data_IF_903942564855
#
_entry.id   IF_903942564855
#
_cell.length_a   1.000
_cell.length_b   1.000
_cell.length_c   1.000
_cell.angle_alpha   90.00
_cell.angle_beta   90.00
_cell.angle_gamma   90.00
#
_symmetry.space_group_name_H-M   'P 1'
#
loop_
_entity.id
_entity.type
_entity.pdbx_description
1 polymer ?
#
# COMPACT_ATOMS: atom_id res chain seq x y z
N UNK A 1 48.72 67.25 -11.49
CA UNK A 1 49.87 68.31 -11.29
C UNK A 1 48.91 67.36 -9.57
N UNK A 2 49.22 66.50 -8.80
CA UNK A 2 49.99 66.16 -7.65
C UNK A 2 48.07 66.04 -6.80
N UNK A 3 47.49 64.46 -6.47
CA UNK A 3 48.26 63.55 -5.66
C UNK A 3 48.23 64.16 -4.24
N UNK A 4 47.89 62.61 -3.84
CA UNK A 4 47.48 62.04 -2.23
C UNK A 4 46.27 62.04 -1.27
N UNK A 5 46.55 60.97 -0.47
CA UNK A 5 46.58 59.83 0.26
C UNK A 5 45.81 59.48 1.18
N UNK A 6 45.33 58.33 1.09
CA UNK A 6 44.62 58.09 2.80
C UNK A 6 43.91 56.57 2.38
N UNK A 7 44.01 55.32 2.47
CA UNK A 7 43.65 54.35 2.68
C UNK A 7 43.98 53.79 3.92
N UNK A 8 42.79 53.12 4.65
CA UNK A 8 43.04 51.52 5.34
C UNK A 8 41.86 51.53 6.25
N UNK A 9 41.21 50.27 5.98
CA UNK A 9 41.40 48.78 5.26
C UNK A 9 40.16 47.74 6.32
N UNK A 10 39.46 46.45 5.01
CA UNK A 10 39.10 45.88 5.23
C UNK A 10 38.05 45.63 6.79
N UNK A 11 37.00 45.03 6.33
CA UNK A 11 36.37 43.66 6.93
C UNK A 11 34.67 43.29 6.36
N UNK A 12 34.49 42.04 5.89
CA UNK A 12 33.74 41.13 5.43
C UNK A 12 32.60 41.45 5.90
N UNK A 13 31.29 41.47 5.24
CA UNK A 13 30.60 39.76 5.47
C UNK A 13 28.98 40.62 5.22
N UNK A 14 28.26 40.05 4.40
CA UNK A 14 26.98 39.47 3.63
C UNK A 14 25.94 38.71 4.92
N UNK A 15 25.39 38.92 5.64
CA UNK A 15 24.70 37.81 5.43
C UNK A 15 23.19 37.99 4.84
N UNK A 16 22.90 36.66 3.67
CA UNK A 16 21.89 36.36 3.42
C UNK A 16 20.38 36.50 4.02
N UNK A 17 19.29 36.85 3.53
CA UNK A 17 18.08 36.41 3.52
C UNK A 17 17.86 35.10 3.91
N UNK A 18 17.08 34.92 5.39
CA UNK A 18 17.21 34.00 5.75
C UNK A 18 15.39 33.58 5.64
N UNK A 19 15.29 31.84 5.06
CA UNK A 19 14.02 31.34 4.91
C UNK A 19 13.11 31.13 6.14
N UNK A 20 11.58 31.54 6.27
CA UNK A 20 11.36 30.91 6.96
C UNK A 20 11.30 29.42 7.34
N UNK A 21 11.44 28.78 7.86
CA UNK A 21 11.28 27.63 8.38
C UNK A 21 9.91 27.36 9.01
N UNK A 22 9.01 27.16 9.07
CA UNK A 22 8.04 27.07 9.13
C UNK A 22 7.96 25.56 9.82
N UNK A 23 8.29 25.92 11.33
CA UNK A 23 8.31 24.79 12.29
C UNK A 23 6.72 23.84 12.44
N UNK A 24 7.52 23.03 11.88
CA UNK A 24 5.75 21.88 12.26
C UNK A 24 6.17 20.36 12.52
N UNK A 25 7.33 20.78 13.80
CA UNK A 25 7.38 19.49 14.81
C UNK A 25 6.16 19.59 15.63
N UNK A 26 5.24 18.66 15.76
CA UNK A 26 4.10 18.27 16.34
C UNK A 26 3.62 17.00 15.91
N UNK A 27 4.02 16.17 16.47
CA UNK A 27 2.85 14.38 16.61
C UNK A 27 3.63 13.43 15.92
N UNK A 28 4.59 12.79 17.08
CA UNK A 28 5.25 11.91 16.90
C UNK A 28 5.74 11.21 18.32
N UNK A 29 5.27 11.06 19.31
CA UNK A 29 5.30 10.51 20.74
C UNK A 29 4.16 10.57 21.52
N UNK A 30 3.32 9.48 21.42
CA UNK A 30 2.47 9.36 22.38
C UNK A 30 1.82 8.25 22.56
N UNK A 31 2.43 7.09 21.65
CA UNK A 31 2.22 5.17 21.54
C UNK A 31 2.93 4.41 22.81
N UNK A 32 3.85 5.39 23.90
CA UNK A 32 4.46 4.13 24.19
C UNK A 32 4.02 3.81 26.02
N UNK A 33 3.23 5.20 26.54
CA UNK A 33 2.88 4.26 28.32
C UNK A 33 1.09 4.48 28.04
N UNK A 34 0.61 3.61 27.74
CA UNK A 34 -0.96 3.05 28.01
C UNK A 34 -0.82 1.55 27.68
N UNK A 35 -1.56 0.98 28.57
CA UNK A 35 -1.71 -0.99 28.42
C UNK A 35 -0.96 -1.78 29.20
N UNK A 36 -0.18 -1.58 30.01
CA UNK A 36 -0.61 -2.16 31.61
C UNK A 36 -1.87 -2.21 31.97
N UNK A 37 -3.11 -2.57 31.68
CA UNK A 37 -4.29 -3.00 32.18
C UNK A 37 -4.84 -4.27 31.71
N UNK A 38 -4.95 -5.17 32.24
CA UNK A 38 -4.77 -6.53 32.47
C UNK A 38 -6.59 -6.64 31.89
N UNK A 39 -6.96 -6.95 30.57
CA UNK A 39 -8.68 -6.78 30.06
C UNK A 39 -8.48 -7.53 28.53
N UNK A 40 -8.97 -9.06 28.90
CA UNK A 40 -9.22 -10.42 28.16
C UNK A 40 -9.28 -9.49 26.84
N UNK A 41 -8.10 -10.51 26.20
CA UNK A 41 -8.70 -10.19 24.57
C UNK A 41 -9.83 -11.37 24.54
N UNK A 42 -11.16 -10.62 24.73
CA UNK A 42 -12.26 -11.43 24.12
C UNK A 42 -11.96 -11.61 22.66
N UNK A 43 -11.60 -13.19 22.54
CA UNK A 43 -11.55 -13.94 21.01
C UNK A 43 -13.08 -13.52 20.37
N UNK A 44 -13.13 -13.17 19.53
CA UNK A 44 -14.43 -12.88 18.73
C UNK A 44 -15.16 -13.97 17.98
N UNK A 45 -14.79 -14.92 18.37
CA UNK A 45 -14.27 -16.67 18.27
C UNK A 45 -14.98 -17.05 19.45
N UNK A 46 -15.00 -16.36 20.61
CA UNK A 46 -15.45 -17.14 21.66
C UNK A 46 -17.14 -16.59 22.47
N UNK A 47 -17.35 -15.63 21.53
CA UNK A 47 -18.99 -15.46 22.12
C UNK A 47 -20.34 -16.58 21.46
N UNK A 48 -20.59 -16.67 22.87
CA UNK A 48 -21.82 -17.84 22.71
C UNK A 48 -22.71 -18.20 21.70
N UNK A 49 -23.42 -16.86 20.65
CA UNK A 49 -23.94 -16.88 18.97
C UNK A 49 -22.68 -16.86 18.30
N UNK A 50 -21.50 -17.21 18.15
CA UNK A 50 -20.58 -17.28 17.03
C UNK A 50 -20.25 -19.06 17.18
N UNK A 51 -20.66 -19.49 18.39
CA UNK A 51 -20.19 -21.08 18.85
C UNK A 51 -20.03 -22.38 17.76
N UNK A 52 -21.04 -21.94 17.00
CA UNK A 52 -21.61 -23.14 15.98
C UNK A 52 -20.37 -23.54 14.77
N UNK A 53 -20.08 -25.14 14.92
CA UNK A 53 -19.03 -25.35 13.74
C UNK A 53 -19.02 -24.87 12.44
N UNK A 54 -20.31 -24.58 12.43
CA UNK A 54 -20.69 -24.67 10.88
C UNK A 54 -20.65 -23.04 10.21
N UNK A 55 -20.75 -21.97 11.97
CA UNK A 55 -20.26 -20.79 11.60
C UNK A 55 -18.70 -20.79 11.76
N UNK A 56 -17.99 -21.35 12.31
CA UNK A 56 -16.85 -21.31 12.23
C UNK A 56 -15.81 -21.40 10.73
N UNK A 57 -16.53 -22.43 10.56
CA UNK A 57 -15.94 -23.08 9.00
C UNK A 57 -16.48 -22.07 7.63
N UNK A 58 -17.57 -21.66 7.93
CA UNK A 58 -17.94 -20.17 7.14
C UNK A 58 -17.37 -19.09 6.96
N UNK A 59 -16.73 -18.60 8.60
CA UNK A 59 -16.35 -17.74 9.05
C UNK A 59 -14.68 -17.61 8.26
N UNK A 60 -14.28 -18.50 8.43
CA UNK A 60 -12.56 -18.93 8.33
C UNK A 60 -12.38 -18.92 6.67
N UNK A 61 -13.75 -19.84 5.76
CA UNK A 61 -13.40 -19.83 4.61
C UNK A 61 -13.58 -18.87 4.30
N UNK A 62 -14.74 -17.31 4.35
CA UNK A 62 -14.53 -16.43 4.35
C UNK A 62 -13.74 -15.17 3.84
N UNK A 63 -12.89 -15.26 5.34
CA UNK A 63 -11.90 -14.76 5.57
C UNK A 63 -10.40 -15.45 4.83
N UNK A 64 -9.95 -17.06 4.34
CA UNK A 64 -9.13 -16.73 3.14
C UNK A 64 -9.66 -16.60 1.88
N UNK A 65 -10.79 -16.55 1.49
CA UNK A 65 -11.19 -15.95 0.05
C UNK A 65 -10.95 -14.48 0.23
N UNK A 66 -11.22 -13.40 1.67
CA UNK A 66 -10.59 -12.18 1.49
C UNK A 66 -9.21 -12.30 1.22
N UNK A 67 -8.24 -12.57 1.83
CA UNK A 67 -6.86 -13.02 1.75
C UNK A 67 -6.22 -13.10 0.19
N UNK A 68 -7.04 -14.29 -0.37
CA UNK A 68 -6.88 -14.58 -1.36
C UNK A 68 -6.98 -12.78 -2.59
N UNK A 69 -8.28 -12.53 -2.26
CA UNK A 69 -8.97 -11.24 -3.25
C UNK A 69 -8.09 -10.26 -2.84
N UNK A 70 -7.52 -10.19 -1.30
CA UNK A 70 -6.38 -8.51 -1.20
C UNK A 70 -4.94 -9.18 -1.46
N UNK A 71 -4.59 -10.40 -1.35
CA UNK A 71 -3.29 -10.88 -1.96
C UNK A 71 -3.25 -10.22 -3.04
N UNK A 72 -3.73 -10.98 -4.45
CA UNK A 72 -3.69 -10.53 -5.98
C UNK A 72 -3.17 -9.06 -5.94
N UNK A 73 -4.36 -8.22 -5.59
CA UNK A 73 -3.77 -6.21 -5.89
C UNK A 73 -2.69 -6.09 -5.21
N UNK A 74 -2.15 -6.44 -4.02
CA UNK A 74 -0.78 -6.12 -3.09
C UNK A 74 0.51 -6.47 -3.91
N UNK A 75 0.22 -8.00 -4.44
CA UNK A 75 1.33 -8.81 -5.23
C UNK A 75 1.55 -7.46 -6.67
N UNK A 76 0.86 -7.28 -7.03
CA UNK A 76 0.57 -6.19 -8.54
C UNK A 76 1.22 -5.18 -8.43
N UNK A 77 0.63 -4.26 -7.17
CA UNK A 77 1.43 -2.78 -7.01
C UNK A 77 2.60 -3.09 -6.07
N UNK A 78 3.14 -4.30 -5.51
CA UNK A 78 4.37 -4.54 -4.96
C UNK A 78 5.22 -4.62 -5.96
N UNK A 79 5.02 -5.26 -6.95
CA UNK A 79 5.72 -5.71 -7.92
C UNK A 79 6.11 -4.91 -8.88
N UNK A 80 5.27 -4.06 -9.08
CA UNK A 80 5.82 -2.36 -9.95
C UNK A 80 6.56 -2.13 -9.28
N UNK A 81 6.61 -1.84 -8.11
CA UNK A 81 7.26 -0.71 -7.52
C UNK A 81 8.67 -1.04 -7.03
N UNK A 82 8.56 -2.84 -7.28
CA UNK A 82 9.96 -3.31 -7.15
C UNK A 82 10.99 -3.52 -8.51
N UNK A 83 9.98 -3.37 -9.67
CA UNK A 83 10.41 -3.07 -10.83
C UNK A 83 11.10 -1.69 -11.17
N UNK A 84 10.29 -0.59 -10.83
CA UNK A 84 10.38 0.61 -10.96
C UNK A 84 12.34 0.57 -10.14
N UNK A 85 12.38 0.29 -9.17
CA UNK A 85 13.53 0.38 -7.94
C UNK A 85 14.89 -0.20 -8.91
N UNK A 86 14.49 -1.40 -9.00
CA UNK A 86 15.23 -1.90 -10.20
C UNK A 86 15.98 -1.66 -11.22
N UNK A 87 14.92 -0.75 -12.34
CA UNK A 87 15.20 -0.12 -13.66
C UNK A 87 15.60 1.04 -13.20
N UNK A 88 15.04 2.06 -12.35
CA UNK A 88 15.74 3.11 -12.12
C UNK A 88 17.51 3.00 -10.64
N UNK A 89 17.70 2.09 -10.57
CA UNK A 89 19.60 1.53 -10.12
C UNK A 89 19.76 1.53 -11.22
N UNK A 90 19.98 0.83 -12.68
CA UNK A 90 19.92 0.49 -13.94
C UNK A 90 20.28 1.53 -14.67
N UNK A 91 18.92 2.57 -13.97
CA UNK A 91 18.93 4.15 -15.29
C UNK A 91 20.65 5.04 -15.02
N UNK A 92 21.09 5.13 -13.92
CA UNK A 92 22.22 5.63 -13.47
C UNK A 92 23.31 5.75 -14.57
N UNK A 93 23.50 4.47 -15.76
CA UNK A 93 24.69 4.64 -16.65
C UNK A 93 24.37 5.25 -18.04
N UNK A 94 22.98 5.63 -18.46
CA UNK A 94 22.68 6.55 -19.24
C UNK A 94 22.34 8.11 -19.40
N UNK A 95 23.06 8.45 -20.57
CA UNK A 95 22.51 9.38 -21.00
C UNK A 95 21.33 10.24 -20.63
N UNK A 96 21.46 11.82 -20.24
CA UNK A 96 20.50 12.51 -19.50
C UNK A 96 18.72 12.46 -19.93
N UNK A 97 18.95 12.53 -21.58
CA UNK A 97 18.19 12.19 -22.21
C UNK A 97 17.36 11.48 -22.18
N UNK A 98 17.33 9.84 -22.54
CA UNK A 98 17.51 8.72 -22.64
C UNK A 98 17.41 8.11 -20.91
N UNK A 99 17.87 8.75 -20.29
CA UNK A 99 17.34 8.53 -18.42
C UNK A 99 16.07 9.51 -17.90
N UNK A 100 15.60 10.48 -18.96
CA UNK A 100 14.43 11.18 -18.31
C UNK A 100 13.25 10.46 -19.05
N UNK A 101 13.97 9.43 -20.25
CA UNK A 101 12.41 8.94 -20.99
C UNK A 101 12.24 7.80 -20.14
N UNK A 102 13.17 7.19 -19.24
CA UNK A 102 13.04 6.01 -18.95
C UNK A 102 12.44 5.85 -17.38
N UNK A 103 12.97 7.34 -17.07
CA UNK A 103 12.05 8.03 -15.90
C UNK A 103 10.27 8.02 -15.88
N UNK A 104 10.47 8.83 -17.20
CA UNK A 104 8.60 9.03 -17.43
C UNK A 104 8.37 7.58 -17.39
N UNK A 105 8.76 6.50 -18.71
CA UNK A 105 8.19 5.10 -18.44
C UNK A 105 7.87 4.57 -17.43
N UNK A 106 8.95 4.54 -16.03
CA UNK A 106 9.08 3.36 -15.15
C UNK A 106 7.55 4.32 -13.97
N UNK A 107 7.84 5.48 -14.26
CA UNK A 107 6.71 5.78 -13.61
C UNK A 107 4.68 6.05 -13.98
N UNK A 108 5.60 6.05 -15.43
CA UNK A 108 3.89 5.59 -16.16
C UNK A 108 3.64 3.95 -15.65
N UNK A 109 4.33 3.04 -15.97
CA UNK A 109 3.92 1.84 -15.41
C UNK A 109 3.37 1.33 -14.50
N UNK A 110 4.14 2.28 -13.40
CA UNK A 110 3.08 1.89 -12.18
C UNK A 110 2.04 2.82 -11.86
N UNK A 111 1.82 4.33 -12.19
CA UNK A 111 0.98 5.00 -12.29
C UNK A 111 -0.83 4.63 -13.45
N UNK A 112 -0.37 3.73 -14.28
CA UNK A 112 -1.52 3.02 -15.11
C UNK A 112 -2.22 2.21 -13.86
N UNK A 113 -1.32 1.78 -13.08
CA UNK A 113 -2.65 0.47 -12.18
C UNK A 113 -3.41 1.61 -11.36
N UNK A 114 -3.65 2.48 -11.00
CA UNK A 114 -4.27 3.77 -10.82
C UNK A 114 -5.45 3.73 -11.26
N UNK A 115 -5.26 3.75 -12.94
CA UNK A 115 -5.95 3.85 -14.09
C UNK A 115 -7.41 3.02 -13.98
N UNK A 116 -6.45 1.48 -13.80
CA UNK A 116 -6.91 0.47 -14.07
C UNK A 116 -7.75 -0.11 -12.55
N UNK A 117 -8.62 0.64 -12.05
CA UNK A 117 -9.08 0.67 -11.04
C UNK A 117 -10.16 -0.69 -10.57
N UNK A 118 -10.75 -1.41 -11.68
CA UNK A 118 -11.12 -2.95 -11.90
C UNK A 118 -10.24 -3.38 -10.74
N UNK A 119 -9.14 -3.97 -11.21
CA UNK A 119 -7.71 -4.48 -10.95
C UNK A 119 -7.71 -4.24 -9.30
N UNK A 120 -8.14 -3.02 -8.64
CA UNK A 120 -7.10 -2.74 -7.52
C UNK A 120 -8.74 -3.07 -6.50
N UNK A 121 -8.70 -3.11 -5.09
CA UNK A 121 -9.52 -3.30 -4.45
C UNK A 121 -9.59 -1.88 -3.86
N UNK A 122 -11.34 -1.56 -3.70
CA UNK A 122 -11.60 -0.04 -2.89
C UNK A 122 -12.01 -0.38 -1.33
N UNK A 123 -11.20 0.03 -0.39
CA UNK A 123 -10.98 -0.96 1.02
C UNK A 123 -10.94 0.37 1.58
N UNK A 124 -11.78 1.34 2.17
CA UNK A 124 -11.80 2.29 3.50
C UNK A 124 -10.82 1.91 4.28
N UNK A 125 -10.08 3.45 5.02
CA UNK A 125 -9.17 3.13 6.07
C UNK A 125 -10.47 2.44 7.42
N UNK A 126 -9.05 2.09 8.37
CA UNK A 126 -9.89 2.05 9.31
C UNK A 126 -10.19 3.24 10.46
N UNK A 127 -10.98 3.02 10.59
CA UNK A 127 -11.61 4.43 11.72
C UNK A 127 -10.43 4.61 13.07
N UNK A 128 -10.65 5.72 13.50
CA UNK A 128 -9.69 6.49 14.43
C UNK A 128 -9.77 5.62 15.64
N UNK A 129 -10.37 4.72 16.01
CA UNK A 129 -10.50 3.92 17.50
C UNK A 129 -11.19 2.51 16.77
N UNK A 130 -11.33 2.50 15.67
CA UNK A 130 -12.12 0.47 15.42
C UNK A 130 -10.84 -0.02 15.68
N UNK A 131 -11.47 -1.11 16.42
CA UNK A 131 -10.34 -2.51 16.51
C UNK A 131 -10.14 -3.12 15.55
N UNK A 132 -9.25 -4.20 14.98
CA UNK A 132 -8.65 -4.69 14.06
C UNK A 132 -9.67 -5.64 13.99
N UNK A 133 -10.11 -6.49 14.37
CA UNK A 133 -11.13 -7.51 14.05
C UNK A 133 -12.42 -6.42 13.51
N UNK A 134 -13.00 -6.01 14.06
CA UNK A 134 -13.99 -4.76 13.68
C UNK A 134 -13.53 -4.70 12.04
N UNK A 135 -12.48 -3.76 12.03
CA UNK A 135 -12.41 -3.17 10.80
C UNK A 135 -12.15 -4.77 9.74
N UNK A 136 -11.34 -5.72 9.92
CA UNK A 136 -11.82 -6.77 9.18
C UNK A 136 -13.03 -7.40 8.48
N UNK A 137 -14.01 -7.46 9.33
CA UNK A 137 -15.05 -7.74 9.49
C UNK A 137 -16.11 -6.71 8.62
N UNK A 138 -15.78 -5.56 8.77
CA UNK A 138 -16.33 -4.80 8.28
C UNK A 138 -15.98 -4.94 6.29
N UNK A 139 -14.65 -5.15 6.13
CA UNK A 139 -14.24 -5.40 5.19
C UNK A 139 -14.57 -6.30 4.16
N UNK A 140 -14.58 -7.29 4.79
CA UNK A 140 -15.19 -8.93 4.76
C UNK A 140 -16.58 -8.71 4.08
N UNK A 141 -17.32 -7.39 4.68
CA UNK A 141 -18.68 -7.69 4.15
C UNK A 141 -19.13 -6.61 3.25
N UNK A 142 -18.08 -5.59 3.16
CA UNK A 142 -18.38 -4.52 1.67
C UNK A 142 -17.69 -5.58 0.20
N UNK A 143 -16.82 -6.24 0.64
CA UNK A 143 -16.60 -7.19 -0.58
C UNK A 143 -16.87 -8.04 -0.90
N UNK A 144 -17.98 -8.69 0.42
CA UNK A 144 -18.82 -9.89 -0.20
C UNK A 144 -19.93 -9.00 -0.96
N UNK A 145 -20.64 -8.15 -0.94
CA UNK A 145 -21.74 -7.24 -1.33
C UNK A 145 -20.84 -6.77 -2.59
N UNK A 146 -19.66 -6.68 -3.23
CA UNK A 146 -19.48 -6.08 -4.45
C UNK A 146 -19.28 -6.94 -5.25
N UNK A 147 -19.50 -8.77 -4.94
CA UNK A 147 -19.81 -9.65 -5.61
C UNK A 147 -21.01 -9.83 -6.66
N UNK A 148 -21.77 -9.27 -5.38
CA UNK A 148 -23.76 -9.16 -6.27
C UNK A 148 -23.79 -7.89 -7.44
N UNK A 149 -22.46 -7.36 -7.48
CA UNK A 149 -22.88 -6.57 -8.64
C UNK A 149 -22.18 -6.89 -10.02
N UNK A 150 -22.81 -7.26 -10.97
CA UNK A 150 -22.11 -8.22 -12.50
C UNK A 150 -21.51 -7.24 -13.32
N UNK A 151 -20.27 -7.90 -13.12
CA UNK A 151 -19.19 -7.32 -13.44
C UNK A 151 -19.74 -7.62 -15.65
N UNK A 152 -19.67 -6.52 -16.18
CA UNK A 152 -20.35 -6.54 -17.65
C UNK A 152 -19.90 -7.83 -18.31
N UNK A 153 -20.89 -8.25 -19.21
CA UNK A 153 -20.71 -9.38 -20.26
C UNK A 153 -19.75 -8.56 -21.29
N UNK A 154 -18.50 -9.05 -21.79
CA UNK A 154 -17.58 -9.15 -23.20
C UNK A 154 -16.78 -10.35 -22.59
N UNK A 155 -16.23 -10.39 -23.81
CA UNK A 155 -14.61 -10.96 -23.78
C UNK A 155 -14.21 -12.13 -22.80
N UNK A 156 -14.64 -11.41 -21.61
CA UNK A 156 -14.73 -12.13 -19.88
C UNK A 156 -15.96 -13.42 -20.09
N UNK A 157 -16.29 -13.59 -21.06
CA UNK A 157 -16.93 -14.99 -21.40
C UNK A 157 -15.89 -16.25 -21.65
N UNK A 158 -14.92 -15.59 -22.11
CA UNK A 158 -14.03 -16.99 -22.71
C UNK A 158 -12.57 -17.25 -21.46
N UNK A 159 -13.23 -16.35 -20.08
CA UNK A 159 -12.33 -17.09 -19.09
C UNK A 159 -13.18 -17.94 -18.12
N UNK A 160 -14.29 -18.50 -18.84
CA UNK A 160 -14.83 -19.32 -18.21
C UNK A 160 -13.92 -21.09 -17.35
N UNK A 161 -12.76 -21.01 -17.82
CA UNK A 161 -11.88 -22.38 -17.71
C UNK A 161 -11.01 -21.87 -16.55
N UNK A 162 -11.12 -20.19 -16.39
CA UNK A 162 -10.86 -20.07 -14.65
C UNK A 162 -11.64 -19.63 -13.93
N UNK A 163 -12.81 -19.40 -14.04
CA UNK A 163 -14.02 -19.72 -12.79
C UNK A 163 -13.96 -21.37 -12.74
N UNK A 164 -13.75 -22.32 -13.37
CA UNK A 164 -13.72 -23.66 -13.08
C UNK A 164 -12.76 -24.00 -12.11
N UNK A 165 -11.63 -23.64 -12.51
CA UNK A 165 -10.32 -23.77 -11.53
C UNK A 165 -10.57 -23.33 -10.11
N UNK A 166 -11.37 -21.59 -10.28
CA UNK A 166 -11.89 -21.28 -8.79
C UNK A 166 -12.86 -22.13 -7.84
N UNK A 167 -13.84 -22.37 -8.58
CA UNK A 167 -14.73 -23.34 -8.00
C UNK A 167 -14.26 -24.54 -7.08
N UNK A 168 -13.00 -25.20 -7.89
CA UNK A 168 -12.47 -26.67 -7.89
C UNK A 168 -11.45 -25.92 -6.64
N UNK A 169 -10.36 -24.97 -7.03
CA UNK A 169 -9.70 -24.05 -5.49
C UNK A 169 -10.52 -24.05 -4.05
N UNK A 170 -12.31 -23.17 -4.47
CA UNK A 170 -12.72 -22.78 -3.10
C UNK A 170 -13.64 -24.78 -3.04
N UNK A 171 -14.08 -25.25 -3.50
CA UNK A 171 -14.68 -26.75 -2.86
C UNK A 171 -13.47 -27.52 -2.10
N UNK A 172 -11.85 -27.44 -2.49
CA UNK A 172 -11.10 -28.24 -1.61
C UNK A 172 -10.47 -27.22 -0.67
N UNK A 173 -10.12 -25.86 -0.71
CA UNK A 173 -10.01 -25.40 0.36
C UNK A 173 -11.31 -25.07 1.56
N UNK A 174 -12.77 -25.30 0.84
CA UNK A 174 -13.83 -25.54 1.95
C UNK A 174 -13.77 -26.67 2.64
N UNK A 175 -13.20 -28.37 1.85
CA UNK A 175 -13.29 -29.56 2.42
C UNK A 175 -12.00 -29.36 3.61
N UNK A 176 -10.64 -28.38 2.69
CA UNK A 176 -9.86 -28.80 4.01
C UNK A 176 -9.85 -27.77 5.41
N UNK A 177 -10.76 -26.76 5.63
CA UNK A 177 -11.32 -26.34 6.47
C UNK A 177 -11.86 -27.28 7.50
N UNK A 178 -13.11 -27.69 6.67
CA UNK A 178 -14.34 -28.26 7.12
C UNK A 178 -13.60 -29.81 8.09
N UNK A 179 -11.98 -30.32 7.25
CA UNK A 179 -11.23 -31.57 8.16
C UNK A 179 -10.85 -30.97 9.75
N UNK A 180 -10.74 -29.57 9.89
CA UNK A 180 -10.27 -28.82 10.59
C UNK A 180 -10.73 -29.15 12.23
N UNK A 181 -10.93 -29.46 13.18
CA UNK A 181 -11.47 -29.29 14.80
C UNK A 181 -11.79 -28.36 15.31
N UNK A 182 -12.80 -28.38 15.93
CA UNK A 182 -13.38 -26.93 16.63
C UNK A 182 -12.45 -25.99 16.84
N UNK A 183 -11.46 -26.33 17.57
CA UNK A 183 -10.50 -26.18 18.64
C UNK A 183 -9.57 -25.44 17.76
N UNK A 184 -9.20 -26.33 16.35
CA UNK A 184 -8.69 -25.19 15.39
C UNK A 184 -8.94 -24.12 14.36
N UNK A 185 -10.13 -24.37 14.33
CA UNK A 185 -10.90 -23.65 13.65
C UNK A 185 -11.56 -22.11 14.56
N UNK A 186 -11.51 -22.24 15.53
CA UNK A 186 -11.18 -20.93 16.55
C UNK A 186 -9.43 -20.26 16.78
N UNK A 187 -8.75 -21.40 16.38
CA UNK A 187 -7.61 -20.07 16.93
C UNK A 187 -6.90 -20.03 14.96
N UNK A 188 -7.77 -20.93 14.33
CA UNK A 188 -7.14 -20.28 12.84
C UNK A 188 -8.12 -19.06 12.55
N UNK A 189 -9.48 -18.73 12.96
CA UNK A 189 -9.76 -17.89 12.78
C UNK A 189 -9.11 -16.69 13.69
N UNK A 190 -8.73 -16.70 14.78
CA UNK A 190 -7.99 -15.54 15.91
C UNK A 190 -6.31 -15.00 15.00
N UNK A 191 -6.03 -16.19 14.15
CA UNK A 191 -4.82 -15.80 13.60
C UNK A 191 -5.01 -15.19 12.12
N UNK A 192 -6.31 -15.45 11.76
CA UNK A 192 -6.34 -15.51 9.97
C UNK A 192 -7.02 -13.51 10.32
N UNK A 193 -8.06 -13.36 11.18
CA UNK A 193 -8.05 -11.72 11.64
C UNK A 193 -7.13 -10.42 11.91
N UNK A 194 -5.58 -11.26 12.53
CA UNK A 194 -4.51 -10.56 12.50
C UNK A 194 -4.11 -10.19 11.15
N UNK A 195 -3.62 -11.60 10.56
CA UNK A 195 -3.05 -11.96 9.25
C UNK A 195 -3.73 -10.51 8.63
N UNK A 196 -5.11 -10.70 7.89
CA UNK A 196 -5.76 -9.91 7.48
C UNK A 196 -5.66 -8.45 7.57
N UNK A 197 -5.65 -8.05 9.05
CA UNK A 197 -5.22 -6.78 9.28
C UNK A 197 -4.15 -6.08 8.78
N UNK A 198 -2.88 -7.00 9.00
CA UNK A 198 -1.56 -6.58 8.55
C UNK A 198 -1.77 -6.28 6.62
N UNK A 199 -2.38 -7.73 6.41
CA UNK A 199 -2.18 -7.57 4.54
C UNK A 199 -2.95 -6.06 4.03
N UNK A 200 -3.94 -6.03 4.54
CA UNK A 200 -5.29 -4.78 4.41
C UNK A 200 -4.27 -3.33 4.33
N UNK A 201 -3.46 -3.62 5.64
CA UNK A 201 -2.63 -2.05 5.82
C UNK A 201 -1.64 -2.17 4.94
N UNK A 202 -1.01 -3.00 4.86
CA UNK A 202 0.22 -2.92 3.52
C UNK A 202 -0.42 -2.92 2.15
N UNK A 203 -1.69 -3.38 2.17
CA UNK A 203 -2.14 -3.08 1.12
C UNK A 203 -2.69 -1.34 0.37
N UNK A 204 -3.04 -1.32 1.30
CA UNK A 204 -3.86 0.33 1.81
C UNK A 204 -2.28 1.25 1.32
N UNK A 205 -1.50 0.79 2.10
CA UNK A 205 -0.25 2.01 2.47
C UNK A 205 0.70 1.97 0.67
N UNK A 206 0.54 0.48 0.10
CA UNK A 206 1.38 0.80 -1.18
C UNK A 206 0.19 1.33 -2.22
N UNK A 207 -1.18 1.32 -1.88
CA UNK A 207 -1.89 2.53 -3.09
C UNK A 207 -2.24 3.40 -2.77
N UNK A 208 -1.64 3.46 -1.59
CA UNK A 208 -1.07 5.61 -1.27
C UNK A 208 -0.31 6.21 -2.16
N UNK A 209 0.59 5.26 -2.27
CA UNK A 209 2.08 5.54 -2.82
C UNK A 209 1.85 5.68 -4.61
N UNK A 210 0.59 4.79 -4.92
CA UNK A 210 0.55 4.51 -6.27
C UNK A 210 -0.10 6.05 -6.69
N UNK A 211 -1.38 6.01 -5.53
CA UNK A 211 -2.24 7.41 -5.78
C UNK A 211 -1.58 8.62 -5.93
N UNK A 212 -0.67 8.90 -4.88
CA UNK A 212 0.15 10.10 -5.10
C UNK A 212 0.79 10.46 -6.21
N UNK A 213 1.69 9.14 -6.00
CA UNK A 213 2.34 9.15 -7.57
C UNK A 213 1.69 9.49 -9.14
N UNK A 214 0.96 9.26 -9.05
CA UNK A 214 -0.32 9.41 -10.08
C UNK A 214 -0.90 10.67 -9.90
N UNK A 215 -0.66 11.42 -8.77
CA UNK A 215 -1.77 12.80 -8.57
C UNK A 215 -0.22 13.90 -9.13
N UNK A 216 0.66 13.61 -8.58
CA UNK A 216 2.53 13.95 -9.02
C UNK A 216 2.39 14.13 -10.19
N UNK A 217 2.75 12.71 -10.78
CA UNK A 217 3.03 12.28 -12.35
C UNK A 217 2.23 13.33 -13.16
N UNK A 218 0.39 13.01 -13.08
CA UNK A 218 -0.37 14.05 -13.76
C UNK A 218 0.16 15.26 -14.11
N UNK A 219 0.29 16.01 -12.53
CA UNK A 219 0.42 17.60 -12.42
C UNK A 219 1.77 18.00 -12.64
N UNK A 220 2.91 17.27 -13.42
CA UNK A 220 4.15 17.34 -13.82
C UNK A 220 4.15 17.48 -15.41
N UNK A 221 2.67 17.30 -15.92
CA UNK A 221 2.76 17.00 -17.66
C UNK A 221 2.85 18.65 -18.45
N UNK A 222 2.83 19.73 -17.27
CA UNK A 222 2.60 20.99 -17.83
C UNK A 222 4.39 21.67 -17.41
N UNK A 223 5.38 20.93 -17.05
CA UNK A 223 6.52 21.03 -16.71
C UNK A 223 7.51 21.25 -17.45
N UNK A 224 8.74 22.17 -18.47
CA UNK A 224 9.61 21.61 -19.36
C UNK A 224 10.44 20.42 -18.94
N UNK A 225 11.07 20.17 -19.76
CA UNK A 225 11.80 18.80 -19.55
C UNK A 225 13.13 19.23 -18.48
N UNK A 226 13.38 19.80 -18.02
CA UNK A 226 14.73 20.15 -17.10
C UNK A 226 14.01 20.00 -15.83
N UNK A 227 13.46 20.92 -15.44
CA UNK A 227 12.75 21.43 -13.63
C UNK A 227 11.05 19.90 -14.19
N UNK A 228 11.19 19.49 -14.98
CA UNK A 228 10.12 18.00 -14.73
C UNK A 228 11.11 16.85 -14.19
N UNK A 229 12.38 16.75 -15.15
CA UNK A 229 13.26 15.68 -14.75
C UNK A 229 14.25 15.58 -13.07
N UNK A 230 14.12 16.83 -13.05
CA UNK A 230 14.38 17.17 -11.33
C UNK A 230 13.16 16.53 -10.43
N UNK A 231 11.99 17.29 -11.07
CA UNK A 231 10.79 16.31 -10.14
C UNK A 231 10.08 14.84 -10.65
N UNK A 232 10.48 14.25 -11.66
CA UNK A 232 10.37 12.81 -11.70
C UNK A 232 11.49 12.15 -11.06
N UNK A 233 12.57 12.11 -10.54
CA UNK A 233 13.38 11.84 -9.90
C UNK A 233 13.08 11.54 -8.48
N UNK A 234 12.75 12.98 -7.85
CA UNK A 234 12.30 13.13 -6.92
C UNK A 234 11.39 12.15 -6.41
N UNK A 235 10.14 12.26 -7.56
CA UNK A 235 9.06 11.10 -7.33
C UNK A 235 9.55 9.74 -6.87
N UNK A 236 10.64 9.28 -8.08
CA UNK A 236 11.10 8.34 -7.69
C UNK A 236 11.76 7.86 -6.28
N UNK A 237 12.28 8.87 -6.32
CA UNK A 237 13.53 8.62 -4.48
C UNK A 237 12.37 8.79 -3.54
N UNK A 238 11.12 9.43 -3.92
CA UNK A 238 10.45 9.56 -2.59
C UNK A 238 9.43 8.31 -2.29
N UNK A 239 9.13 7.55 -3.32
CA UNK A 239 8.75 6.14 -3.41
C UNK A 239 9.64 5.26 -2.63
N UNK A 240 11.18 5.33 -3.15
CA UNK A 240 11.80 4.13 -2.84
C UNK A 240 12.47 4.60 -1.04
N UNK A 241 12.00 5.79 -0.58
CA UNK A 241 12.35 6.25 0.79
C UNK A 241 10.88 6.26 1.48
N UNK A 242 10.23 5.79 1.00
CA UNK A 242 8.12 5.81 1.88
C UNK A 242 8.55 4.73 2.67
N UNK A 243 8.04 4.80 3.92
CA UNK A 243 8.63 3.35 5.05
C UNK A 243 8.06 2.38 4.55
N UNK A 244 6.52 2.31 3.90
CA UNK A 244 5.54 1.17 3.56
C UNK A 244 6.13 0.53 2.44
N UNK A 245 6.80 1.65 1.67
CA UNK A 245 7.72 -0.01 0.56
C UNK A 245 8.82 -0.56 0.74
N UNK A 246 9.73 0.10 1.97
CA UNK A 246 10.99 -0.18 2.67
C UNK A 246 10.59 -1.34 3.19
N UNK A 247 9.56 -1.36 4.06
CA UNK A 247 9.34 -2.72 4.84
C UNK A 247 9.02 -3.77 3.77
N UNK A 248 8.01 -3.87 2.59
CA UNK A 248 7.75 -4.50 1.71
C UNK A 248 9.17 -5.15 0.72
N UNK A 249 10.12 -4.30 0.46
CA UNK A 249 10.56 -4.39 -0.65
C UNK A 249 11.74 -5.45 -0.58
N UNK A 250 12.04 -6.11 0.54
CA UNK A 250 12.42 -7.69 1.06
C UNK A 250 11.82 -8.77 1.09
N UNK A 251 10.38 -8.22 1.41
CA UNK A 251 9.48 -9.85 1.11
C UNK A 251 9.66 -10.82 0.13
N UNK A 252 9.98 -12.10 0.34
CA UNK A 252 9.88 -12.93 -0.92
C UNK A 252 8.33 -12.72 -0.97
N UNK A 253 8.04 -13.32 -2.00
CA UNK A 253 6.83 -13.45 -2.80
C UNK A 253 6.28 -14.90 -2.41
N UNK A 254 5.57 -14.73 -1.23
CA UNK A 254 5.29 -16.21 -1.09
C UNK A 254 3.91 -16.67 -2.49
#
# INVERSE_FOLDING_TARGET
MWDHCGMSTRHDSSPSFVSPVVTKCASMFNVLLSLTKDGSAQSVCASPENSSRDHLINTVYKQYRLRQRVLEPYRRIKNALKKLQEEYAQSKESNLFARYMRMQHMIYEVTILEKQYWQLLDIPGPGASEPATDYVMRVMEILDDAKATPQRSGISGLLSATFSVDKTRDATLYESIKKMSTNELRKECDRMYMDLYKLIRKYLSLRKIVKDLYSEYRASRFLPMVPRYALLKAMIKNILRAPAFAEVCHEVTE
#
